data_IF_513567120175
#
_entry.id   IF_513567120175
#
_cell.length_a   1.000
_cell.length_b   1.000
_cell.length_c   1.000
_cell.angle_alpha   90.00
_cell.angle_beta   90.00
_cell.angle_gamma   90.00
#
_symmetry.space_group_name_H-M   'P 1'
#
loop_
_entity.id
_entity.type
_entity.pdbx_description
1 polymer ?
#
# COMPACT_ATOMS: atom_id res chain seq x y z
N UNK A 1 16.15 -19.58 -6.69
CA UNK A 1 16.15 -18.44 -6.43
C UNK A 1 16.17 -16.86 -7.24
N UNK A 2 15.44 -16.20 -7.65
CA UNK A 2 15.83 -15.32 -8.31
C UNK A 2 17.10 -14.52 -8.23
N UNK A 3 17.55 -14.31 -9.67
CA UNK A 3 18.93 -13.67 -9.39
C UNK A 3 18.36 -12.21 -8.57
N UNK A 4 19.44 -11.40 -7.96
CA UNK A 4 19.53 -10.19 -7.22
C UNK A 4 19.14 -9.29 -8.49
N UNK A 5 19.61 -9.06 -9.46
CA UNK A 5 19.19 -8.27 -10.77
C UNK A 5 17.76 -8.69 -10.88
N UNK A 6 16.86 -9.76 -11.31
CA UNK A 6 15.35 -9.57 -11.04
C UNK A 6 14.82 -9.28 -10.10
N UNK A 7 15.67 -9.46 -8.60
CA UNK A 7 14.47 -9.02 -7.61
C UNK A 7 14.44 -7.42 -7.53
N UNK A 8 15.47 -6.78 -7.70
CA UNK A 8 16.11 -5.88 -7.63
C UNK A 8 14.86 -4.61 -9.00
N UNK A 9 14.69 -5.85 -10.13
CA UNK A 9 14.18 -5.25 -11.28
C UNK A 9 12.69 -5.36 -10.79
N UNK A 10 12.27 -6.57 -10.87
CA UNK A 10 10.74 -6.56 -9.88
C UNK A 10 10.13 -5.53 -8.55
N UNK A 11 11.23 -5.07 -8.09
CA UNK A 11 11.19 -4.08 -6.57
C UNK A 11 10.34 -2.86 -7.18
N UNK A 12 11.40 -2.38 -8.42
CA UNK A 12 11.05 -1.03 -9.55
C UNK A 12 9.65 -1.11 -10.34
N UNK A 13 9.74 -2.36 -10.86
CA UNK A 13 8.55 -2.80 -11.87
C UNK A 13 7.12 -2.62 -10.65
N UNK A 14 7.23 -3.22 -9.70
CA UNK A 14 6.34 -3.36 -8.46
C UNK A 14 5.96 -2.01 -7.99
N UNK A 15 7.01 -1.13 -7.35
CA UNK A 15 6.80 0.17 -6.83
C UNK A 15 5.89 1.13 -7.57
N UNK A 16 6.19 0.90 -9.19
CA UNK A 16 5.11 1.93 -9.95
C UNK A 16 3.90 2.07 -9.88
N UNK A 17 3.18 0.82 -10.46
CA UNK A 17 2.32 0.71 -10.02
C UNK A 17 1.60 0.99 -8.86
N UNK A 18 1.97 0.17 -7.63
CA UNK A 18 1.43 0.49 -6.05
C UNK A 18 1.67 2.27 -6.09
N UNK A 19 2.42 2.91 -6.10
CA UNK A 19 2.74 4.69 -6.33
C UNK A 19 1.75 4.98 -6.94
N UNK A 20 1.04 4.65 -8.01
CA UNK A 20 0.26 5.38 -9.08
C UNK A 20 -1.30 5.17 -8.59
N UNK A 21 -1.32 3.60 -8.18
CA UNK A 21 -3.13 3.37 -7.48
C UNK A 21 -2.71 3.95 -6.68
N UNK A 22 -2.08 4.67 -5.64
CA UNK A 22 -2.27 5.14 -3.73
C UNK A 22 -1.89 6.43 -4.47
N UNK A 23 -1.35 7.62 -4.72
CA UNK A 23 -1.42 8.45 -5.66
C UNK A 23 -2.76 8.42 -6.12
N UNK A 24 -3.42 8.17 -7.17
CA UNK A 24 -5.02 8.04 -8.15
C UNK A 24 -5.72 8.37 -6.83
N UNK A 25 -6.15 7.48 -5.49
CA UNK A 25 -6.76 7.11 -4.89
C UNK A 25 -6.85 8.15 -4.08
N UNK A 26 -6.06 8.69 -3.38
CA UNK A 26 -5.24 9.86 -2.36
C UNK A 26 -5.26 11.06 -2.85
N UNK A 27 -5.23 11.49 -4.07
CA UNK A 27 -5.08 12.78 -4.43
C UNK A 27 -6.07 13.06 -5.69
N UNK A 28 -6.44 12.09 -6.68
CA UNK A 28 -7.61 12.40 -7.61
C UNK A 28 -9.11 13.01 -7.47
N UNK A 29 -9.32 14.29 -8.38
CA UNK A 29 -10.60 14.26 -7.45
C UNK A 29 -11.78 13.55 -7.52
N UNK A 30 -12.08 12.43 -9.07
CA UNK A 30 -12.87 11.24 -8.75
C UNK A 30 -12.65 10.68 -7.83
N UNK A 31 -11.84 10.24 -6.97
CA UNK A 31 -11.98 9.82 -5.18
C UNK A 31 -12.60 10.99 -4.51
N UNK A 32 -13.04 12.28 -4.54
CA UNK A 32 -13.00 12.95 -3.51
C UNK A 32 -14.20 13.18 -2.75
N UNK A 33 -15.54 12.59 -3.21
CA UNK A 33 -16.35 12.11 -2.52
C UNK A 33 -16.39 10.95 -1.20
N UNK A 34 -15.51 9.77 -1.59
CA UNK A 34 -15.47 8.77 -1.06
C UNK A 34 -14.38 9.54 0.07
N UNK A 35 -13.32 10.03 -0.49
CA UNK A 35 -12.52 10.66 0.47
C UNK A 35 -12.91 11.06 1.59
N UNK A 36 -13.53 12.64 1.30
CA UNK A 36 -14.12 13.59 2.24
C UNK A 36 -15.15 12.85 3.33
N UNK A 37 -15.91 11.52 2.74
CA UNK A 37 -16.36 10.53 3.38
C UNK A 37 -15.74 10.12 4.51
N UNK A 38 -14.77 9.21 4.30
CA UNK A 38 -13.64 8.71 5.10
C UNK A 38 -13.29 9.73 5.91
N UNK A 39 -13.06 10.97 5.50
CA UNK A 39 -11.75 11.97 6.48
C UNK A 39 -13.26 12.41 7.35
N UNK A 40 -14.65 12.72 7.37
CA UNK A 40 -15.15 12.64 8.50
C UNK A 40 -15.59 11.65 9.18
N UNK A 41 -15.61 10.41 8.38
CA UNK A 41 -15.73 9.17 9.51
C UNK A 41 -14.91 9.03 10.56
N UNK A 42 -13.40 9.00 9.77
CA UNK A 42 -11.90 9.14 10.64
C UNK A 42 -12.00 10.21 11.76
N UNK A 43 -12.26 11.04 11.85
CA UNK A 43 -12.70 12.36 13.09
C UNK A 43 -13.80 12.09 13.78
N UNK A 44 -15.49 11.85 13.19
CA UNK A 44 -16.19 11.46 13.92
C UNK A 44 -16.86 10.15 14.56
N UNK A 45 -16.09 9.65 14.04
CA UNK A 45 -16.61 7.78 14.28
C UNK A 45 -16.59 7.98 15.43
N UNK A 46 -17.46 6.60 16.34
CA UNK A 46 -17.91 6.23 17.60
C UNK A 46 -16.61 5.77 18.37
N UNK A 47 -16.05 4.83 17.71
CA UNK A 47 -14.33 3.82 18.18
C UNK A 47 -13.58 4.33 17.61
N UNK A 48 -12.44 4.19 18.40
CA UNK A 48 -11.01 4.17 17.73
C UNK A 48 -10.74 3.57 16.69
N UNK A 49 -11.20 2.41 16.31
CA UNK A 49 -10.79 1.44 15.37
C UNK A 49 -11.44 1.76 14.18
N UNK A 50 -12.79 2.93 13.81
CA UNK A 50 -13.24 3.46 13.06
C UNK A 50 -12.88 4.23 12.60
N UNK A 51 -11.84 4.96 13.89
CA UNK A 51 -11.14 6.52 13.25
C UNK A 51 -9.97 5.65 12.44
N UNK A 52 -9.48 5.14 13.47
CA UNK A 52 -7.95 4.54 12.03
C UNK A 52 -8.38 4.10 10.86
N UNK A 53 -9.65 2.92 10.89
CA UNK A 53 -9.82 2.61 9.54
C UNK A 53 -9.99 3.61 8.50
N UNK A 54 -11.04 4.53 8.91
CA UNK A 54 -11.33 5.22 7.65
C UNK A 54 -10.28 6.57 7.74
N UNK A 55 -9.32 6.50 8.40
CA UNK A 55 -7.75 7.41 8.71
C UNK A 55 -6.81 6.96 7.74
N UNK A 56 -6.75 5.28 7.13
CA UNK A 56 -6.07 4.64 6.58
C UNK A 56 -6.25 5.60 4.91
N UNK A 57 -7.69 5.18 4.72
CA UNK A 57 -8.01 5.81 2.98
C UNK A 57 -7.81 7.25 2.25
N UNK A 58 -7.43 8.18 3.78
CA UNK A 58 -6.77 9.46 3.47
C UNK A 58 -5.53 9.68 3.71
N UNK A 59 -4.42 8.71 4.35
CA UNK A 59 -3.10 8.84 3.74
C UNK A 59 -2.46 8.00 2.61
N UNK A 60 -1.93 8.94 1.69
CA UNK A 60 -1.02 8.13 0.60
C UNK A 60 -0.30 7.04 1.52
N UNK A 61 0.87 7.18 2.16
CA UNK A 61 1.48 6.11 2.68
C UNK A 61 0.78 5.20 3.88
N UNK A 62 -0.09 5.31 4.42
CA UNK A 62 -0.85 4.34 4.64
C UNK A 62 -1.80 3.30 3.69
N UNK A 63 -2.19 3.81 2.83
CA UNK A 63 -2.83 3.01 1.83
C UNK A 63 -1.88 2.42 1.21
N UNK A 64 -0.60 3.26 0.60
CA UNK A 64 0.54 2.55 -0.44
C UNK A 64 0.73 1.27 0.54
N UNK A 65 0.94 1.05 1.96
CA UNK A 65 0.99 -0.48 2.02
C UNK A 65 0.25 -2.11 1.81
N UNK A 66 -0.90 -1.40 2.18
CA UNK A 66 -2.32 -2.23 1.87
C UNK A 66 -2.43 -2.55 0.38
N UNK A 67 -1.99 -1.77 -0.58
CA UNK A 67 -1.59 -1.86 -1.95
C UNK A 67 -0.38 -3.11 -2.02
N UNK A 68 0.79 -2.60 -1.43
CA UNK A 68 1.78 -3.27 -1.56
C UNK A 68 1.54 -5.16 -0.88
N UNK A 69 0.76 -5.07 -0.05
CA UNK A 69 0.08 -6.61 0.22
C UNK A 69 -0.74 -7.16 -0.46
N UNK A 70 -1.53 -6.22 -0.93
CA UNK A 70 -2.09 -6.94 -2.11
C UNK A 70 -1.30 -7.59 -2.91
N UNK A 71 -0.18 -6.63 -3.51
CA UNK A 71 0.60 -6.93 -4.32
C UNK A 71 1.58 -8.31 -4.43
N UNK A 72 2.52 -8.39 -2.90
CA UNK A 72 2.60 -9.29 -2.42
C UNK A 72 1.58 -10.49 -2.71
N UNK A 73 0.51 -10.57 -1.96
CA UNK A 73 -0.15 -11.65 -1.98
C UNK A 73 -0.27 -12.17 -3.48
N UNK A 74 -0.41 -11.42 -4.57
CA UNK A 74 -1.24 -11.74 -5.95
C UNK A 74 0.97 -12.59 -6.68
N UNK A 75 1.60 -11.65 -6.50
CA UNK A 75 2.90 -12.35 -6.51
C UNK A 75 4.09 -13.22 -6.24
N UNK A 76 3.74 -12.97 -4.98
CA UNK A 76 4.38 -13.79 -4.36
C UNK A 76 6.31 -13.65 -3.78
N UNK A 77 5.93 -12.19 -4.04
CA UNK A 77 7.03 -11.32 -4.67
C UNK A 77 8.23 -11.62 -2.84
N UNK A 78 9.16 -11.97 -3.28
CA UNK A 78 10.28 -12.15 -1.58
C UNK A 78 11.39 -11.09 -2.10
N UNK A 79 12.04 -10.38 -1.02
CA UNK A 79 13.64 -9.73 -1.17
C UNK A 79 14.22 -9.99 -0.83
N UNK A 80 15.69 -10.67 -1.15
CA UNK A 80 16.62 -11.10 -0.19
C UNK A 80 16.59 -12.64 0.59
N UNK A 81 15.55 -13.15 0.80
CA UNK A 81 15.01 -13.99 2.16
C UNK A 81 13.90 -15.12 1.27
N UNK A 82 14.23 -16.21 1.46
CA UNK A 82 12.99 -16.64 0.63
C UNK A 82 12.27 -17.31 1.44
N UNK A 83 12.18 -16.74 2.94
CA UNK A 83 11.48 -17.16 4.23
C UNK A 83 10.56 -15.97 4.24
N UNK A 84 9.49 -16.16 4.88
CA UNK A 84 8.54 -15.07 5.59
C UNK A 84 9.14 -13.61 5.74
N UNK A 85 10.47 -13.49 6.46
CA UNK A 85 10.99 -12.28 6.60
C UNK A 85 11.34 -11.58 5.27
N UNK A 86 11.33 -11.74 4.06
CA UNK A 86 11.22 -11.59 2.48
C UNK A 86 10.29 -11.20 2.49
N UNK A 87 9.24 -11.09 2.85
CA UNK A 87 8.15 -10.19 2.48
C UNK A 87 7.65 -9.15 3.36
N UNK A 88 8.23 -8.98 4.43
CA UNK A 88 8.75 -7.62 5.46
C UNK A 88 9.41 -6.98 4.55
N UNK A 89 10.43 -7.25 4.40
CA UNK A 89 11.41 -6.46 3.50
C UNK A 89 11.11 -5.68 2.20
N UNK A 90 10.60 -7.00 1.13
CA UNK A 90 10.18 -6.00 0.35
C UNK A 90 8.29 -5.60 0.39
N UNK A 91 8.10 -5.21 1.65
CA UNK A 91 7.23 -4.24 2.01
C UNK A 91 7.23 -3.39 2.12
N UNK A 92 8.53 -2.71 3.34
CA UNK A 92 8.82 -1.46 3.48
C UNK A 92 9.53 -1.07 2.29
N UNK A 93 10.23 -1.63 1.61
CA UNK A 93 10.88 -2.07 0.30
C UNK A 93 9.97 -1.21 -0.62
N UNK A 94 8.81 -1.47 -1.16
CA UNK A 94 7.89 -0.81 -2.19
C UNK A 94 6.98 0.17 -1.78
N UNK A 95 6.99 0.56 -0.28
CA UNK A 95 6.33 1.37 0.32
C UNK A 95 7.00 2.72 -0.03
#
# INVERSE_FOLDING_TARGET
>A
MMTLTLQISWLFLLAIPIACIAWTVTHEEVFREPREYCTRRSQEGKSLVERKFFYLFTCEYCFSHYVTILFLCLTGYKLLMDNWAGYLIAGFALV
#
